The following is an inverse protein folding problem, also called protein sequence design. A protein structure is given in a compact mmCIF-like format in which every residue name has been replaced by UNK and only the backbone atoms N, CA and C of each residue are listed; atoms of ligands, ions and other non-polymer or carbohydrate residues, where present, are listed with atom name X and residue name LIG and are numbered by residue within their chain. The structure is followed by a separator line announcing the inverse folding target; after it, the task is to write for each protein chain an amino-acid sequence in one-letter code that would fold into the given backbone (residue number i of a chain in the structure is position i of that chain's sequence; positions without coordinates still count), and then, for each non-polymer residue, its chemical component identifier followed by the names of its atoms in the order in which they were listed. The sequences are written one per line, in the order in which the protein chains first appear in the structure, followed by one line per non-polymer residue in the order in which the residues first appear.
data_IF_858218944206
#
_entry.id   IF_858218944206
#
_cell.length_a   1.000
_cell.length_b   1.000
_cell.length_c   1.000
_cell.angle_alpha   90.00
_cell.angle_beta   90.00
_cell.angle_gamma   90.00
#
_symmetry.space_group_name_H-M   'P 1'
#
loop_
_entity.id
_entity.type
_entity.pdbx_description
1 polymer ?
#
# COMPACT_ATOMS: atom_id res chain seq x y z
N UNK A 1 -1.91 -14.83 -28.49
CA UNK A 1 -0.67 -13.34 -28.96
C UNK A 1 -0.36 -13.11 -27.36
N UNK A 2 0.61 -12.57 -26.40
CA UNK A 2 0.71 -12.58 -25.32
C UNK A 2 -0.14 -10.61 -25.01
N UNK A 3 -0.62 -10.27 -24.19
CA UNK A 3 -1.12 -9.18 -24.44
C UNK A 3 -0.58 -8.03 -23.27
N UNK A 4 -0.56 -7.02 -23.17
CA UNK A 4 -0.22 -6.69 -22.09
C UNK A 4 -0.81 -5.09 -21.62
N UNK A 5 -1.22 -4.55 -20.74
CA UNK A 5 -1.55 -3.47 -20.94
C UNK A 5 -0.99 -2.44 -19.35
N UNK A 6 -0.58 -1.44 -19.26
CA UNK A 6 0.10 -0.69 -18.24
C UNK A 6 -1.01 0.37 -17.88
N UNK A 7 -1.08 0.67 -16.80
CA UNK A 7 -1.58 1.48 -16.15
C UNK A 7 -0.92 2.34 -15.05
N UNK A 8 -1.21 4.05 -14.60
CA UNK A 8 -0.74 3.88 -13.18
C UNK A 8 -1.91 4.89 -12.48
N UNK A 9 -2.14 4.61 -11.22
CA UNK A 9 -2.94 4.71 -10.33
C UNK A 9 -2.55 5.23 -9.29
N UNK A 10 -2.71 6.25 -9.19
CA UNK A 10 -2.66 7.37 -8.35
C UNK A 10 -3.86 7.63 -7.02
N UNK A 11 -3.31 6.93 -6.08
CA UNK A 11 -3.96 6.84 -5.11
C UNK A 11 -4.11 7.46 -3.64
N UNK A 12 -4.96 8.65 -3.39
CA UNK A 12 -4.73 9.70 -2.57
C UNK A 12 -4.81 9.51 -0.89
N UNK A 13 -3.89 9.95 -0.49
CA UNK A 13 -3.71 9.23 1.12
C UNK A 13 -3.60 10.84 2.09
N UNK A 14 -4.05 10.36 2.89
CA UNK A 14 -4.46 11.47 4.40
C UNK A 14 -3.61 11.35 5.58
N UNK A 15 -2.09 11.24 5.36
CA UNK A 15 -1.39 10.72 6.28
C UNK A 15 -1.47 9.15 6.08
N UNK A 16 -0.55 9.04 7.12
CA UNK A 16 -0.06 7.29 7.77
C UNK A 16 -1.04 6.28 7.90
N UNK A 17 -1.31 5.24 7.28
CA UNK A 17 -2.77 4.09 7.36
C UNK A 17 -2.63 3.53 6.15
N UNK A 18 -3.72 1.96 5.91
CA UNK A 18 -3.48 1.28 5.24
C UNK A 18 -4.70 1.85 4.09
N UNK A 19 -4.76 2.30 3.02
CA UNK A 19 -5.60 2.35 1.61
C UNK A 19 -6.22 0.98 0.69
N UNK A 20 -7.26 0.80 1.18
CA UNK A 20 -8.01 -0.05 -0.18
C UNK A 20 -7.56 0.22 -1.39
N UNK A 21 -7.50 -0.28 -2.23
CA UNK A 21 -7.23 -0.61 -3.68
C UNK A 21 -7.80 -1.40 -4.42
N UNK A 22 -8.30 -2.28 -3.91
CA UNK A 22 -8.82 -3.59 -4.85
C UNK A 22 -9.79 -3.20 -5.57
N UNK A 23 -10.61 -2.52 -5.46
CA UNK A 23 -11.78 -1.74 -6.55
C UNK A 23 -11.56 -1.43 -7.63
N UNK A 24 -10.22 -0.19 -7.64
CA UNK A 24 -9.46 0.40 -8.59
C UNK A 24 -9.12 -0.34 -9.63
N UNK A 25 -8.08 -1.48 -8.95
CA UNK A 25 -7.26 -2.94 -9.35
C UNK A 25 -8.43 -3.80 -10.15
N UNK A 26 -9.35 -3.73 -9.83
CA UNK A 26 -10.56 -4.88 -9.95
C UNK A 26 -11.11 -4.07 -11.55
N UNK A 27 -11.59 -2.31 -11.29
CA UNK A 27 -11.74 -1.93 -12.66
C UNK A 27 -10.82 -2.06 -13.21
N UNK A 28 -9.82 -1.67 -13.40
CA UNK A 28 -8.82 -1.61 -14.63
C UNK A 28 -8.54 -3.16 -15.14
N UNK A 29 -8.38 -4.56 -14.42
CA UNK A 29 -8.71 -5.66 -14.54
C UNK A 29 -9.78 -5.84 -15.53
N UNK A 30 -10.78 -5.80 -14.78
CA UNK A 30 -12.17 -5.83 -16.06
C UNK A 30 -12.51 -5.36 -17.06
N UNK A 31 -11.42 -3.98 -17.35
CA UNK A 31 -11.69 -2.70 -18.73
C UNK A 31 -10.57 -3.78 -19.41
N UNK A 32 -9.98 -4.48 -19.38
CA UNK A 32 -9.28 -5.60 -20.25
C UNK A 32 -9.82 -6.50 -20.98
N UNK A 33 -10.94 -6.94 -20.23
CA UNK A 33 -12.02 -8.18 -20.89
C UNK A 33 -11.12 -9.60 -21.14
N UNK A 34 -9.92 -9.91 -20.32
CA UNK A 34 -9.35 -10.90 -20.02
C UNK A 34 -9.84 -12.23 -18.80
N UNK A 35 -9.84 -13.01 -19.53
CA UNK A 35 -10.38 -14.25 -18.60
C UNK A 35 -9.34 -15.00 -17.82
N UNK A 36 -8.23 -14.65 -18.42
CA UNK A 36 -6.70 -14.95 -17.39
C UNK A 36 -5.50 -14.26 -17.97
N UNK A 37 -4.69 -13.91 -16.87
CA UNK A 37 -3.69 -13.32 -17.09
C UNK A 37 -2.50 -13.48 -15.41
N UNK A 38 -1.51 -12.44 -15.72
CA UNK A 38 -1.06 -12.10 -14.60
C UNK A 38 -1.29 -10.60 -14.27
N UNK A 39 -1.35 -10.07 -12.99
CA UNK A 39 -1.38 -8.63 -12.35
C UNK A 39 0.27 -8.50 -11.71
N UNK A 40 0.99 -7.55 -12.18
CA UNK A 40 1.79 -6.88 -11.37
C UNK A 40 1.41 -5.53 -10.53
N UNK A 41 1.50 -5.77 -9.72
CA UNK A 41 1.52 -4.15 -8.92
C UNK A 41 2.59 -3.47 -8.48
N UNK A 42 3.43 -2.49 -8.63
CA UNK A 42 4.65 -1.68 -8.32
C UNK A 42 4.20 -0.76 -7.67
N UNK A 43 4.86 -0.08 -6.11
CA UNK A 43 4.45 0.71 -5.83
C UNK A 43 5.83 1.41 -6.41
N UNK A 44 5.34 3.17 -6.40
CA UNK A 44 7.07 3.97 -7.14
C UNK A 44 7.18 4.69 -6.05
N UNK A 45 7.24 4.51 -4.65
CA UNK A 45 7.40 5.42 -3.58
C UNK A 45 7.99 3.95 -2.83
N UNK A 46 8.97 5.08 -2.13
CA UNK A 46 10.11 4.12 -0.90
C UNK A 46 9.42 4.32 0.66
N UNK A 47 8.15 4.82 0.67
CA UNK A 47 7.72 5.66 2.26
C UNK A 47 6.37 4.51 2.14
N UNK A 48 6.19 3.39 1.54
CA UNK A 48 4.60 2.47 1.26
C UNK A 48 5.15 1.62 0.10
N UNK A 49 4.22 0.27 0.97
CA UNK A 49 4.52 -1.10 0.41
C UNK A 49 3.09 -1.12 0.33
N UNK A 50 2.68 -2.54 -0.48
CA UNK A 50 1.56 -3.39 -0.77
C UNK A 50 1.50 -4.33 -0.19
N UNK A 51 0.20 -4.31 0.53
CA UNK A 51 -0.09 -6.11 1.44
C UNK A 51 -1.41 -6.81 0.71
N UNK A 52 -1.39 -7.54 0.52
CA UNK A 52 -2.54 -8.36 0.61
C UNK A 52 -2.68 -9.09 1.80
N UNK A 53 -4.54 -8.99 2.75
CA UNK A 53 -5.03 -9.28 3.76
C UNK A 53 -5.94 -9.56 3.96
N UNK A 54 -7.17 -10.11 4.81
CA UNK A 54 -8.05 -10.40 5.37
C UNK A 54 -8.84 -9.09 5.44
N UNK A 55 -9.60 -8.39 4.41
CA UNK A 55 -10.07 -7.13 4.10
C UNK A 55 -11.86 -7.52 4.28
N UNK A 56 -12.25 -8.96 5.21
CA UNK A 56 -13.56 -8.52 5.68
C UNK A 56 -13.89 -8.39 7.31
N UNK A 57 -12.78 -8.51 7.87
CA UNK A 57 -12.85 -7.39 9.60
C UNK A 57 -12.24 -6.16 9.49
N UNK A 58 -12.86 -5.02 9.55
CA UNK A 58 -12.07 -3.73 9.58
C UNK A 58 -11.47 -3.77 11.18
N UNK A 59 -11.12 -5.11 12.12
CA UNK A 59 -10.27 -4.92 12.80
C UNK A 59 -8.93 -5.29 12.89
N UNK A 60 -8.78 -6.28 11.70
CA UNK A 60 -7.55 -6.76 11.27
C UNK A 60 -6.62 -5.17 10.74
N UNK A 61 -7.56 -4.85 9.96
CA UNK A 61 -6.30 -3.31 9.61
C UNK A 61 -6.05 -2.53 10.83
N UNK A 62 -7.05 -2.54 11.73
CA UNK A 62 -6.77 -1.33 12.92
C UNK A 62 -5.66 -2.07 13.78
N UNK A 63 -5.42 -3.42 13.89
CA UNK A 63 -4.65 -4.43 14.69
C UNK A 63 -3.08 -4.41 13.81
N UNK A 64 -3.16 -4.27 12.66
CA UNK A 64 -2.00 -3.93 11.81
C UNK A 64 -1.47 -2.26 12.16
N UNK A 65 -2.28 -1.56 12.30
CA UNK A 65 -2.04 -0.12 12.20
C UNK A 65 -1.38 -0.11 14.06
N UNK A 66 -1.99 -0.74 14.74
CA UNK A 66 -1.14 -0.52 15.89
C UNK A 66 -0.18 -1.18 16.18
N UNK A 67 -0.42 -2.38 15.24
CA UNK A 67 1.26 -3.39 15.49
C UNK A 67 2.28 -2.77 15.07
N UNK A 68 2.02 -1.85 13.99
CA UNK A 68 3.12 -1.08 13.13
C UNK A 68 3.67 -0.23 14.18
N UNK A 69 2.49 0.38 14.20
CA UNK A 69 2.97 1.91 15.24
C UNK A 69 3.65 1.85 16.99
N UNK A 70 3.57 0.38 17.09
CA UNK A 70 4.24 -0.25 18.32
C UNK A 70 5.92 -1.09 17.89
N UNK A 71 5.69 -1.30 16.58
CA UNK A 71 7.24 -1.95 16.46
C UNK A 71 8.34 -0.94 15.47
N UNK A 72 7.42 0.00 14.91
CA UNK A 72 8.38 1.60 14.72
C UNK A 72 7.99 2.41 15.08
N UNK A 73 8.27 2.90 16.71
CA UNK A 73 7.17 4.44 16.59
C UNK A 73 8.46 5.47 15.57
N UNK A 74 7.27 6.54 15.22
CA UNK A 74 7.78 7.74 14.98
C UNK A 74 8.84 8.69 16.31
N UNK A 75 9.79 9.23 15.38
CA UNK A 75 10.83 9.87 16.36
C UNK A 75 11.43 8.67 17.33
N UNK A 76 11.81 7.74 17.13
CA UNK A 76 12.24 7.06 17.83
C UNK A 76 13.91 7.43 17.60
N UNK A 77 14.28 7.84 18.98
CA UNK A 77 15.69 7.99 18.64
C UNK A 77 16.91 7.14 18.46
N UNK A 78 16.27 5.87 18.35
CA UNK A 78 17.08 4.87 17.90
C UNK A 78 17.83 5.22 16.25
N UNK A 79 17.13 5.96 15.47
CA UNK A 79 16.98 6.44 14.49
C UNK A 79 17.28 7.26 14.31
N UNK A 80 18.21 7.89 12.74
CA UNK A 80 18.96 8.98 12.61
C UNK A 80 18.42 9.89 11.43
N UNK A 81 17.73 8.67 10.77
CA UNK A 81 17.59 9.24 9.44
C UNK A 81 15.68 9.54 9.57
N UNK A 82 15.67 11.27 9.69
CA UNK A 82 14.83 12.04 10.69
C UNK A 82 14.73 13.54 9.67
N UNK A 83 15.28 13.37 8.08
CA UNK A 83 15.37 14.99 7.68
C UNK A 83 13.77 15.21 7.12
N UNK A 84 13.09 14.33 6.80
CA UNK A 84 11.71 14.28 6.41
C UNK A 84 10.69 14.57 7.96
N UNK A 85 11.30 14.62 9.23
CA UNK A 85 10.38 14.47 9.86
C UNK A 85 10.57 13.11 11.35
N UNK A 86 9.62 13.46 12.07
CA UNK A 86 9.53 12.03 13.15
C UNK A 86 8.98 10.40 12.17
N UNK A 87 7.86 10.84 11.15
CA UNK A 87 7.91 9.77 10.45
C UNK A 87 8.91 9.31 9.39
N UNK A 88 9.42 9.91 9.10
CA UNK A 88 10.89 9.01 8.08
C UNK A 88 11.22 8.09 7.84
N UNK A 89 11.74 7.54 8.72
CA UNK A 89 12.49 6.48 9.25
C UNK A 89 11.26 5.37 8.87
N UNK A 90 10.18 5.67 9.78
CA UNK A 90 9.24 4.36 9.83
C UNK A 90 8.30 4.30 9.14
N UNK A 91 8.20 5.26 7.96
CA UNK A 91 7.41 5.31 7.10
C UNK A 91 7.63 3.52 5.67
#
# INVERSE_FOLDING_TARGET
MLNQVIHELAVPTRGRGFYELTREVEALVRKTGWNAGLVTLHVQHTSASLLIQENADREVRRDLERFFARLVPDGDALFRHDYEGDDDMPA
#
